data_IF_368783306699
#
_entry.id   IF_368783306699
#
_cell.length_a   1.000
_cell.length_b   1.000
_cell.length_c   1.000
_cell.angle_alpha   90.00
_cell.angle_beta   90.00
_cell.angle_gamma   90.00
#
_symmetry.space_group_name_H-M   'P 1'
#
loop_
_entity.id
_entity.type
_entity.pdbx_description
1 polymer ?
#
# COMPACT_ATOMS: atom_id res chain seq x y z
N UNK A 1 7.65 0.24 -17.28
CA UNK A 1 6.78 -0.93 -17.28
C UNK A 1 7.59 -2.33 -16.34
N UNK A 2 7.29 -1.84 -15.45
CA UNK A 2 7.57 -3.43 -14.22
C UNK A 2 7.06 -4.53 -14.27
N UNK A 3 7.44 -5.11 -14.97
CA UNK A 3 6.53 -6.50 -15.45
C UNK A 3 6.76 -7.83 -13.78
N UNK A 4 6.46 -7.27 -13.27
CA UNK A 4 6.41 -8.53 -11.96
C UNK A 4 5.59 -10.04 -12.46
N UNK A 5 6.53 -10.32 -13.68
CA UNK A 5 6.73 -11.60 -14.14
C UNK A 5 6.69 -12.72 -13.00
N UNK A 6 6.29 -13.83 -12.24
CA UNK A 6 7.28 -14.72 -12.17
C UNK A 6 7.01 -15.32 -10.56
N UNK A 7 6.14 -15.33 -9.76
CA UNK A 7 6.51 -16.15 -8.44
C UNK A 7 5.69 -17.44 -8.43
N UNK A 8 6.30 -18.67 -8.64
CA UNK A 8 5.42 -20.02 -8.44
C UNK A 8 5.46 -20.05 -7.08
N UNK A 9 4.21 -20.52 -6.87
CA UNK A 9 3.70 -21.35 -4.94
C UNK A 9 5.31 -22.02 -4.86
N UNK A 10 5.79 -21.36 -3.66
CA UNK A 10 6.33 -22.74 -2.82
C UNK A 10 5.42 -22.54 -1.46
N UNK A 11 4.81 -24.43 -1.46
CA UNK A 11 4.29 -24.50 -0.43
C UNK A 11 5.00 -24.81 1.08
N UNK A 12 4.99 -24.55 1.94
CA UNK A 12 5.59 -25.03 2.97
C UNK A 12 5.72 -26.31 3.19
N UNK A 13 6.68 -27.57 3.14
CA UNK A 13 6.33 -28.80 2.95
C UNK A 13 5.35 -29.69 3.88
N UNK A 14 4.57 -29.00 4.86
CA UNK A 14 3.97 -29.89 5.57
C UNK A 14 2.11 -29.91 5.80
N UNK A 15 1.68 -28.51 4.87
CA UNK A 15 0.70 -28.36 4.44
C UNK A 15 -0.15 -28.33 3.08
N UNK A 16 -0.99 -29.00 2.73
CA UNK A 16 -1.78 -28.85 1.25
C UNK A 16 -2.14 -27.58 0.92
N UNK A 17 -1.46 -26.89 0.49
CA UNK A 17 -1.12 -25.48 0.24
C UNK A 17 -1.79 -25.38 -1.50
N UNK A 18 -2.93 -25.04 -1.74
CA UNK A 18 -3.47 -25.16 -3.04
C UNK A 18 -2.93 -23.60 -3.87
N UNK A 19 -2.60 -23.79 -5.01
CA UNK A 19 -1.72 -22.65 -4.98
C UNK A 19 -2.52 -21.55 -5.95
N UNK A 20 -2.77 -20.80 -5.54
CA UNK A 20 -3.40 -19.23 -6.56
C UNK A 20 -2.46 -18.72 -7.06
N UNK A 21 -2.49 -18.57 -8.30
CA UNK A 21 -1.02 -17.67 -8.68
C UNK A 21 -1.59 -15.93 -9.38
N UNK A 22 -0.96 -14.85 -8.11
CA UNK A 22 -1.15 -13.60 -8.37
C UNK A 22 -0.25 -13.47 -9.00
N UNK A 23 -0.60 -11.99 -10.00
CA UNK A 23 0.30 -10.92 -10.81
C UNK A 23 -0.37 -9.78 -10.98
N UNK A 24 0.83 -9.01 -9.54
CA UNK A 24 0.53 -7.84 -10.01
C UNK A 24 1.19 -6.75 -10.92
N UNK A 25 0.73 -6.17 -11.89
CA UNK A 25 1.27 -5.02 -12.99
C UNK A 25 0.87 -3.33 -12.37
N UNK A 26 2.22 -2.93 -12.34
CA UNK A 26 2.47 -1.59 -12.16
C UNK A 26 2.60 -0.68 -13.47
N UNK A 27 2.80 0.54 -13.57
CA UNK A 27 3.12 1.07 -14.70
C UNK A 27 4.36 1.84 -13.83
N UNK A 28 4.74 2.14 -13.04
CA UNK A 28 5.36 2.69 -11.83
C UNK A 28 5.68 2.43 -10.77
N UNK A 29 7.00 2.40 -10.31
CA UNK A 29 8.00 1.64 -9.17
C UNK A 29 7.85 2.26 -8.11
N UNK A 30 7.05 3.41 -7.72
CA UNK A 30 6.29 3.60 -6.48
C UNK A 30 5.23 4.17 -7.03
N UNK A 31 3.79 3.65 -6.33
CA UNK A 31 3.06 3.97 -6.40
C UNK A 31 2.02 4.76 -5.33
N UNK A 32 1.16 5.96 -6.11
CA UNK A 32 0.80 6.81 -5.19
C UNK A 32 -0.79 6.57 -4.82
N UNK A 33 -1.09 6.66 -3.63
CA UNK A 33 -2.36 6.13 -2.82
C UNK A 33 -3.81 7.66 -3.63
N UNK A 34 -4.87 6.65 -3.73
CA UNK A 34 -5.64 7.45 -4.71
C UNK A 34 -5.39 8.03 -6.43
N UNK A 35 -4.43 7.67 -6.90
CA UNK A 35 -4.18 7.91 -8.34
C UNK A 35 -3.73 6.98 -8.56
N UNK A 36 -2.87 5.90 -8.56
CA UNK A 36 -2.90 4.92 -9.19
C UNK A 36 -3.32 3.56 -9.20
N UNK A 37 -3.40 2.78 -10.10
CA UNK A 37 -3.68 1.19 -10.00
C UNK A 37 -2.89 0.27 -10.23
N UNK A 38 -3.77 -0.35 -9.31
CA UNK A 38 -2.54 -2.00 -9.58
C UNK A 38 -3.79 -2.85 -10.25
N UNK A 39 -3.04 -3.85 -11.62
CA UNK A 39 -4.11 -4.81 -12.14
C UNK A 39 -3.51 -5.70 -11.24
N UNK A 40 -4.38 -6.71 -10.64
CA UNK A 40 -4.07 -7.87 -9.76
C UNK A 40 -4.94 -9.02 -10.81
N UNK A 41 -4.26 -10.11 -11.27
CA UNK A 41 -4.61 -11.11 -11.95
C UNK A 41 -4.05 -12.69 -10.82
N UNK A 42 -5.53 -12.93 -11.03
CA UNK A 42 -4.88 -14.66 -10.05
C UNK A 42 -5.86 -15.90 -11.11
N UNK A 43 -5.01 -17.01 -10.71
CA UNK A 43 -5.60 -18.25 -11.61
C UNK A 43 -4.80 -19.51 -10.79
N UNK A 44 -5.65 -20.38 -10.40
CA UNK A 44 -5.04 -21.40 -9.72
C UNK A 44 -4.33 -22.02 -10.40
N UNK A 45 -3.36 -22.66 -9.84
CA UNK A 45 -2.15 -23.55 -10.29
C UNK A 45 -2.24 -24.67 -11.10
N UNK A 46 -1.87 -25.35 -12.50
CA UNK A 46 -2.18 -26.38 -12.78
C UNK A 46 -1.53 -28.15 -11.80
N UNK A 47 -0.50 -27.32 -10.96
CA UNK A 47 0.25 -28.70 -9.73
C UNK A 47 -1.02 -28.72 -8.85
N UNK A 48 -2.17 -28.40 -8.38
CA UNK A 48 -3.21 -28.65 -7.25
C UNK A 48 -3.28 -29.83 -7.90
N UNK A 49 -2.98 -30.56 -7.13
CA UNK A 49 -3.51 -32.31 -6.96
C UNK A 49 -4.98 -32.31 -6.18
N UNK A 50 -5.82 -31.53 -5.61
CA UNK A 50 -7.30 -31.57 -5.49
C UNK A 50 -7.43 -30.08 -5.47
N UNK A 51 -8.85 -30.25 -6.14
CA UNK A 51 -9.74 -29.09 -6.26
C UNK A 51 -10.27 -28.74 -5.07
N UNK A 52 -10.19 -27.70 -4.42
CA UNK A 52 -10.85 -27.09 -3.40
C UNK A 52 -12.00 -26.80 -3.07
N UNK A 53 -12.96 -27.38 -2.70
CA UNK A 53 -14.49 -26.40 -2.34
C UNK A 53 -14.06 -25.00 -1.49
N UNK A 54 -13.69 -23.99 -2.22
CA UNK A 54 -13.52 -22.31 -1.85
C UNK A 54 -14.57 -21.94 -2.57
N UNK A 55 -15.43 -21.30 -1.53
CA UNK A 55 -16.51 -20.29 -2.31
C UNK A 55 -16.23 -19.14 -3.07
N UNK A 56 -15.26 -18.71 -1.98
CA UNK A 56 -14.70 -17.46 -1.62
C UNK A 56 -13.17 -16.85 -1.90
N UNK A 57 -13.08 -16.06 -2.98
CA UNK A 57 -11.42 -15.54 -2.57
C UNK A 57 -11.06 -14.30 -1.64
N UNK A 58 -10.38 -13.91 -1.06
CA UNK A 58 -10.11 -12.58 -0.13
C UNK A 58 -9.21 -11.97 -0.69
N UNK A 59 -9.03 -11.36 -1.40
CA UNK A 59 -7.78 -10.43 -1.93
C UNK A 59 -7.13 -9.21 -0.74
N UNK A 60 -6.35 -9.16 0.08
CA UNK A 60 -5.80 -8.36 0.77
C UNK A 60 -4.29 -7.98 0.38
N UNK A 61 -3.92 -6.89 0.82
CA UNK A 61 -2.86 -5.69 0.42
C UNK A 61 -2.27 -5.99 1.83
N UNK A 62 -0.80 -6.70 1.89
CA UNK A 62 -0.29 -6.98 3.42
C UNK A 62 1.23 -6.31 3.36
N UNK A 63 1.75 -5.47 4.26
CA UNK A 63 3.10 -5.19 4.94
C UNK A 63 4.16 -6.10 4.60
N UNK A 64 5.06 -5.72 3.60
CA UNK A 64 6.59 -6.39 3.56
C UNK A 64 7.09 -6.09 4.79
N UNK A 65 8.01 -7.21 5.02
CA UNK A 65 8.64 -7.51 6.42
C UNK A 65 9.66 -6.45 6.74
N UNK A 66 10.00 -5.73 5.70
CA UNK A 66 10.74 -4.23 5.75
C UNK A 66 10.03 -3.32 6.35
N UNK A 67 8.90 -3.25 6.74
CA UNK A 67 7.70 -1.93 6.32
C UNK A 67 7.32 -2.15 7.92
N UNK A 68 7.65 -3.41 8.63
CA UNK A 68 6.87 -4.31 9.73
C UNK A 68 8.25 -3.95 11.18
N UNK A 69 9.41 -3.64 10.44
CA UNK A 69 10.41 -3.56 11.28
C UNK A 69 10.05 -1.96 12.27
N UNK A 70 10.34 -1.94 13.82
CA UNK A 70 9.43 -1.14 14.89
C UNK A 70 8.16 -0.67 14.92
N UNK A 71 7.39 -1.40 14.06
CA UNK A 71 6.26 -1.15 13.61
C UNK A 71 5.15 -2.20 14.76
N UNK A 72 4.98 -2.04 15.54
CA UNK A 72 3.79 -3.12 16.08
C UNK A 72 2.95 -3.43 15.87
N UNK A 73 2.25 -2.35 15.38
CA UNK A 73 0.80 -2.09 14.59
C UNK A 73 0.96 -2.89 13.39
N UNK A 74 1.91 -2.98 12.80
CA UNK A 74 1.75 -3.93 11.44
C UNK A 74 2.54 -5.21 11.65
N UNK A 75 2.43 -5.95 12.60
CA UNK A 75 2.82 -7.65 13.28
C UNK A 75 2.83 -8.28 12.46
N UNK A 76 3.24 -9.61 11.86
CA UNK A 76 2.63 -10.73 12.05
C UNK A 76 2.40 -11.63 13.04
N UNK A 77 1.70 -12.20 12.97
CA UNK A 77 0.89 -13.19 13.94
C UNK A 77 0.83 -14.46 13.68
N UNK A 78 0.71 -15.80 13.66
CA UNK A 78 0.47 -16.86 13.50
C UNK A 78 -1.52 -16.98 13.12
N UNK A 79 -1.78 -16.50 14.38
CA UNK A 79 -3.53 -16.40 14.50
C UNK A 79 -4.00 -15.69 13.81
N UNK A 80 -4.37 -15.53 12.42
CA UNK A 80 -5.31 -15.03 11.56
C UNK A 80 -5.98 -13.46 11.68
N UNK A 81 -6.85 -13.35 12.92
CA UNK A 81 -7.54 -12.63 13.81
C UNK A 81 -6.56 -11.75 14.69
N UNK A 82 -5.18 -12.03 15.18
CA UNK A 82 -4.60 -10.80 15.65
C UNK A 82 -3.49 -10.52 14.64
N UNK A 83 -3.90 -11.03 13.34
CA UNK A 83 -2.53 -10.90 12.30
C UNK A 83 -3.15 -9.66 11.60
N UNK A 84 -1.89 -8.41 12.04
CA UNK A 84 -1.99 -7.12 11.72
C UNK A 84 -1.52 -6.54 10.44
N UNK A 85 -0.80 -7.68 9.72
CA UNK A 85 -0.05 -7.68 8.40
C UNK A 85 -0.82 -7.40 7.03
N UNK A 86 -2.19 -7.46 7.69
CA UNK A 86 -2.94 -7.40 5.93
C UNK A 86 -4.30 -6.52 6.77
N UNK A 87 -4.21 -5.04 6.57
CA UNK A 87 -4.80 -3.99 7.10
C UNK A 87 -5.80 -3.97 6.18
N UNK A 88 -5.79 -3.67 4.80
CA UNK A 88 -6.47 -3.38 3.72
C UNK A 88 -7.23 -4.50 3.03
N UNK A 89 -8.31 -4.55 2.99
CA UNK A 89 -9.59 -5.82 1.88
C UNK A 89 -9.28 -4.96 0.64
N UNK A 90 -8.72 -5.39 -0.28
CA UNK A 90 -8.70 -4.95 -1.77
C UNK A 90 -10.07 -5.61 -2.48
N UNK A 91 -10.64 -6.63 -2.41
CA UNK A 91 -11.76 -7.21 -3.20
C UNK A 91 -12.41 -9.04 -2.50
N UNK A 92 -13.62 -9.23 -2.33
CA UNK A 92 -13.75 -10.51 -2.15
C UNK A 92 -14.85 -11.09 -3.16
N UNK A 93 -14.44 -12.27 -4.24
CA UNK A 93 -15.20 -12.28 -5.01
C UNK A 93 -15.58 -14.00 -4.86
N UNK A 94 -16.51 -14.60 -5.72
CA UNK A 94 -16.63 -16.07 -5.51
C UNK A 94 -15.68 -16.89 -6.24
N UNK A 95 -15.45 -17.70 -5.93
CA UNK A 95 -14.41 -18.44 -6.50
C UNK A 95 -14.52 -18.75 -8.23
N UNK A 96 -14.27 -18.69 -9.23
CA UNK A 96 -14.47 -19.07 -10.29
C UNK A 96 -12.80 -19.59 -11.22
N UNK A 97 -12.81 -20.98 -11.57
CA UNK A 97 -11.61 -21.86 -12.16
C UNK A 97 -11.00 -21.12 -13.11
N UNK A 98 -11.75 -19.96 -13.98
CA UNK A 98 -11.14 -19.36 -14.91
C UNK A 98 -9.77 -18.32 -14.57
N UNK A 99 -9.21 -17.54 -15.23
CA UNK A 99 -8.45 -16.48 -14.59
C UNK A 99 -9.08 -15.48 -14.33
N UNK A 100 -9.17 -14.59 -13.44
CA UNK A 100 -9.58 -13.25 -13.16
C UNK A 100 -8.96 -12.18 -13.17
N UNK A 101 -8.93 -10.64 -13.60
CA UNK A 101 -8.12 -10.06 -13.94
C UNK A 101 -9.43 -8.76 -12.90
N UNK A 102 -8.48 -7.85 -11.96
CA UNK A 102 -8.64 -6.92 -11.67
C UNK A 102 -7.64 -5.83 -11.34
N UNK A 103 -8.52 -4.46 -12.15
CA UNK A 103 -7.54 -3.27 -11.69
C UNK A 103 -8.60 -2.50 -10.64
N UNK A 104 -7.91 -2.44 -9.47
CA UNK A 104 -7.79 -1.76 -8.30
C UNK A 104 -7.13 -0.50 -8.03
N UNK A 105 -7.55 0.81 -8.02
CA UNK A 105 -7.27 1.80 -7.21
C UNK A 105 -7.10 1.80 -6.31
N UNK A 106 -5.61 2.47 -5.79
CA UNK A 106 -5.16 2.41 -4.26
C UNK A 106 -6.06 3.33 -3.71
N UNK A 107 -6.43 2.68 -2.33
CA UNK A 107 -7.36 3.56 -1.24
C UNK A 107 -6.11 5.12 -0.78
N UNK A 108 -6.66 5.90 -0.37
CA UNK A 108 -6.41 7.32 -0.07
C UNK A 108 -6.13 6.82 1.51
N UNK A 109 -6.43 5.71 2.18
CA UNK A 109 -5.96 5.97 3.55
C UNK A 109 -4.68 4.37 3.77
N UNK A 110 -4.37 4.33 2.79
CA UNK A 110 -3.35 3.47 2.40
C UNK A 110 -2.06 4.27 2.69
N UNK A 111 -0.83 3.79 4.06
CA UNK A 111 0.07 4.54 4.43
C UNK A 111 1.11 4.03 3.76
N UNK A 112 2.34 4.87 3.68
CA UNK A 112 3.42 5.14 3.46
C UNK A 112 3.89 3.59 3.63
N UNK A 113 4.64 2.81 2.68
CA UNK A 113 5.29 1.59 2.87
C UNK A 113 5.71 0.78 1.76
N UNK A 114 6.28 -0.43 1.71
CA UNK A 114 6.19 -1.36 0.92
C UNK A 114 5.21 -2.68 1.20
N UNK A 115 4.79 -3.15 0.36
CA UNK A 115 3.49 -3.78 0.48
C UNK A 115 3.40 -5.14 -0.86
N UNK A 116 2.68 -6.00 -0.38
CA UNK A 116 2.93 -7.26 -1.15
C UNK A 116 1.05 -7.69 -1.42
N UNK A 117 0.95 -8.32 -2.32
CA UNK A 117 -1.04 -8.86 -2.42
C UNK A 117 -0.41 -10.31 -1.96
N UNK A 118 -1.65 -11.02 -1.07
CA UNK A 118 -2.09 -11.96 -0.64
C UNK A 118 -3.62 -12.23 -0.58
N UNK A 119 -3.85 -13.30 -1.10
CA UNK A 119 -5.37 -14.14 -1.06
C UNK A 119 -5.14 -14.88 -0.38
N UNK A 120 -6.54 -15.38 0.25
CA UNK A 120 -6.67 -16.18 1.24
C UNK A 120 -7.97 -16.72 0.85
N UNK A 121 -8.37 -17.59 1.02
CA UNK A 121 -9.39 -18.61 0.25
C UNK A 121 -10.14 -18.99 1.24
N UNK A 122 -11.16 -18.65 1.33
CA UNK A 122 -11.99 -19.68 2.70
C UNK A 122 -13.13 -20.34 2.18
N UNK A 123 -13.54 -21.24 2.47
CA UNK A 123 -14.85 -22.40 2.83
C UNK A 123 -16.33 -21.58 3.39
N UNK A 124 -17.21 -21.68 2.57
CA UNK A 124 -18.72 -20.82 3.36
C UNK A 124 -19.18 -21.96 4.20
N UNK A 125 -18.98 -22.92 3.85
CA UNK A 125 -19.48 -24.20 4.30
C UNK A 125 -19.60 -23.94 6.29
N UNK A 126 -18.03 -24.16 6.63
CA UNK A 126 -18.01 -24.04 8.27
C UNK A 126 -17.76 -22.22 8.26
N UNK A 127 -19.03 -22.03 9.41
CA UNK A 127 -19.03 -20.24 10.09
C UNK A 127 -17.61 -20.32 10.75
N UNK A 128 -16.75 -20.13 10.51
CA UNK A 128 -15.51 -19.77 11.42
C UNK A 128 -14.36 -19.54 9.99
N UNK A 129 -13.77 -18.15 10.14
CA UNK A 129 -12.96 -17.70 8.96
C UNK A 129 -11.45 -18.45 9.30
N UNK A 130 -11.80 -20.14 9.00
CA UNK A 130 -10.62 -20.86 8.78
C UNK A 130 -9.96 -20.47 7.25
N UNK A 131 -8.64 -20.29 7.23
CA UNK A 131 -7.89 -20.40 6.17
C UNK A 131 -7.76 -21.71 5.49
N UNK A 132 -8.37 -21.76 4.28
CA UNK A 132 -8.28 -23.27 3.73
C UNK A 132 -7.37 -23.55 2.98
N UNK A 133 -6.92 -22.24 2.20
CA UNK A 133 -5.22 -22.17 1.91
C UNK A 133 -5.23 -20.53 1.33
N UNK A 134 -3.61 -20.29 1.00
CA UNK A 134 -3.58 -18.98 0.70
C UNK A 134 -2.47 -18.72 -0.38
N UNK A 135 -2.85 -17.53 -1.78
CA UNK A 135 -1.91 -17.44 -2.42
C UNK A 135 -0.90 -16.40 -1.88
N UNK A 136 0.46 -15.86 -2.34
CA UNK A 136 1.01 -14.92 -2.28
C UNK A 136 1.60 -14.27 -3.50
N UNK A 137 1.84 -13.25 -3.55
CA UNK A 137 2.72 -12.43 -4.96
C UNK A 137 4.50 -12.57 -4.73
N UNK A 138 5.01 -13.38 -3.29
CA UNK A 138 6.30 -12.93 -2.69
C UNK A 138 6.44 -14.56 -2.57
N UNK A 139 7.71 -14.41 -2.49
CA UNK A 139 8.36 -15.44 -1.68
C UNK A 139 8.39 -15.55 -0.55
N UNK A 140 8.52 -16.96 0.13
CA UNK A 140 8.35 -17.42 1.40
C UNK A 140 9.06 -16.08 2.34
N UNK A 141 10.24 -16.02 2.01
CA UNK A 141 11.20 -15.27 2.57
C UNK A 141 10.27 -13.26 2.45
N UNK A 142 9.59 -12.95 1.62
CA UNK A 142 8.87 -12.27 1.76
C UNK A 142 9.86 -10.91 0.59
N UNK A 143 10.71 -11.51 0.50
CA UNK A 143 11.84 -10.13 -0.51
C UNK A 143 11.87 -9.86 -1.95
N UNK A 144 10.95 -10.48 -3.15
CA UNK A 144 10.91 -10.46 -3.85
C UNK A 144 8.80 -10.12 -4.54
N UNK A 145 9.14 -9.40 -5.60
CA UNK A 145 7.74 -8.79 -6.04
C UNK A 145 7.06 -8.01 -5.20
N UNK A 146 7.92 -7.02 -4.50
CA UNK A 146 7.32 -6.27 -3.01
C UNK A 146 6.96 -4.72 -4.09
N UNK A 147 6.14 -3.96 -3.64
CA UNK A 147 6.05 -2.90 -4.44
C UNK A 147 6.05 -1.28 -3.28
N UNK A 148 6.30 -0.27 -3.84
CA UNK A 148 6.48 0.83 -2.91
C UNK A 148 5.44 1.75 -2.86
N UNK A 149 4.69 2.17 -1.98
CA UNK A 149 3.48 3.18 -1.61
C UNK A 149 3.72 4.32 -0.99
N UNK A 150 3.41 4.99 -1.59
CA UNK A 150 3.41 6.58 -1.08
C UNK A 150 1.98 6.76 -0.89
N UNK A 151 1.75 7.18 0.73
CA UNK A 151 0.69 7.87 0.72
C UNK A 151 0.65 9.13 0.53
N UNK A 152 -0.86 9.46 0.23
CA UNK A 152 -1.27 11.40 0.65
C UNK A 152 -0.59 12.01 1.35
N UNK A 153 0.36 12.81 1.50
CA UNK A 153 0.57 13.39 2.13
C UNK A 153 -0.52 14.73 2.62
N UNK A 154 -0.55 15.08 3.50
CA UNK A 154 -1.25 16.01 3.71
C UNK A 154 -0.55 17.38 3.79
N UNK A 155 0.67 17.46 3.38
CA UNK A 155 1.21 18.70 2.70
C UNK A 155 0.81 19.01 1.72
N UNK A 156 -0.25 19.72 1.58
CA UNK A 156 -0.68 20.05 0.01
C UNK A 156 0.44 21.21 -0.64
N UNK A 157 0.64 21.18 -1.91
CA UNK A 157 2.04 22.26 -2.42
C UNK A 157 1.25 23.89 -2.24
N UNK A 158 -0.19 23.83 -2.10
CA UNK A 158 -0.57 25.29 -1.94
C UNK A 158 -0.06 25.64 -0.08
N UNK A 159 0.22 24.81 1.16
CA UNK A 159 0.74 25.26 1.67
C UNK A 159 2.28 25.49 1.80
N UNK A 160 2.76 25.09 0.94
CA UNK A 160 4.47 25.15 0.41
C UNK A 160 3.91 26.76 -0.33
N UNK A 161 3.51 26.80 -0.70
CA UNK A 161 3.33 28.40 -1.67
C UNK A 161 3.28 29.30 -0.71
N UNK A 162 2.32 29.18 0.19
CA UNK A 162 2.05 29.98 1.12
C UNK A 162 2.64 30.50 2.18
N UNK A 163 3.53 29.40 2.44
CA UNK A 163 5.00 29.50 3.62
C UNK A 163 5.79 30.28 2.69
N UNK A 164 6.12 30.21 1.55
CA UNK A 164 7.01 30.85 0.78
C UNK A 164 6.23 32.52 1.06
N UNK A 165 5.28 32.83 0.09
CA UNK A 165 4.99 34.30 0.24
C UNK A 165 4.64 34.70 1.24
N UNK A 166 4.44 34.59 2.92
CA UNK A 166 4.00 34.82 4.15
C UNK A 166 5.88 35.19 4.66
N UNK A 167 6.90 34.23 3.97
CA UNK A 167 8.19 34.82 4.32
C UNK A 167 9.13 36.02 4.08
N UNK A 168 8.73 35.79 2.85
CA UNK A 168 9.11 37.03 1.80
C UNK A 168 8.22 38.56 2.66
N UNK A 169 7.02 38.05 2.62
CA UNK A 169 6.10 39.48 3.11
C UNK A 169 6.66 40.15 4.35
N UNK A 170 7.18 38.85 5.21
CA UNK A 170 7.38 39.09 6.33
C UNK A 170 9.29 39.83 6.38
N UNK A 171 10.07 39.36 5.65
CA UNK A 171 11.56 40.33 5.19
C UNK A 171 10.70 41.85 4.43
N UNK A 172 9.97 41.67 4.02
CA UNK A 172 9.98 43.26 3.35
C UNK A 172 9.03 44.21 4.21
N UNK A 173 8.28 43.63 5.10
CA UNK A 173 7.21 44.50 5.64
C UNK A 173 8.52 45.32 6.64
N UNK A 174 9.51 43.94 7.26
CA UNK A 174 10.44 45.00 8.07
C UNK A 174 11.46 45.69 7.58
N UNK A 175 11.84 45.44 6.16
CA UNK A 175 13.06 46.28 5.88
C UNK A 175 12.15 47.59 5.61
N UNK A 176 10.92 47.97 5.36
CA UNK A 176 9.86 48.56 5.26
C UNK A 176 9.54 49.60 6.36
N UNK A 177 9.80 49.01 7.27
CA UNK A 177 9.49 49.63 8.45
C UNK A 177 11.12 50.58 8.97
N UNK A 178 12.17 49.42 9.00
CA UNK A 178 13.27 50.24 9.20
C UNK A 178 13.41 51.61 8.38
N UNK A 179 13.07 51.49 6.74
CA UNK A 179 13.63 52.49 6.02
C UNK A 179 13.02 54.15 6.50
N UNK A 180 10.60 53.38 7.13
CA UNK A 180 10.45 54.67 7.06
C UNK A 180 10.74 55.10 8.81
N UNK A 181 10.99 54.11 9.43
CA UNK A 181 11.80 54.38 10.67
C UNK A 181 12.80 55.78 10.39
N UNK A 182 13.93 55.13 10.07
CA UNK A 182 15.16 56.22 9.33
C UNK A 182 14.46 57.47 8.66
N UNK A 183 13.64 57.26 7.72
CA UNK A 183 13.36 58.76 7.74
C UNK A 183 11.87 59.69 8.15
N UNK A 184 11.71 58.98 9.44
CA UNK A 184 11.13 59.83 10.26
C UNK A 184 11.63 60.17 11.28
N UNK A 185 13.29 59.62 11.41
CA UNK A 185 13.58 60.02 12.51
C UNK A 185 14.96 61.13 12.10
N UNK A 186 14.83 61.57 10.47
CA UNK A 186 15.32 62.66 9.85
C UNK A 186 15.23 63.88 10.04
N UNK A 187 13.60 63.26 9.69
CA UNK A 187 12.72 64.44 9.88
C UNK A 187 12.69 64.96 11.15
N UNK A 188 12.30 64.45 12.14
CA UNK A 188 12.13 64.98 13.42
C UNK A 188 13.42 65.79 14.04
N UNK A 189 14.57 65.53 13.53
CA UNK A 189 16.08 65.90 13.80
C UNK A 189 16.21 67.31 12.81
N UNK A 190 15.14 67.81 11.82
CA UNK A 190 15.62 68.82 10.61
C UNK A 190 14.49 69.99 10.94
N UNK A 191 13.47 69.81 12.26
CA UNK A 191 12.86 70.38 13.09
C UNK A 191 13.18 71.22 13.78
#
# INVERSE_FOLDING_TARGET
MLKLDLVDLVGLAETPVRAVVIRGTTEVEVLDAGIDKLSITWKLSSTAKKQANFTTIKVNLCYAPVSQVDRPWRRTENELFKDKTCPHKIITRAYNKSSQSFKYTLDRDILTGTYFVHTLQENSVDAKDYEVAFGQSTNEAKTTNLFSVQAISGRHKSLDIASVCFSVFSVLALLVFFVNGKRKAKLEQSK
#
